data_IF_857185924720
#
_entry.id   IF_857185924720
#
_cell.length_a   1.000
_cell.length_b   1.000
_cell.length_c   1.000
_cell.angle_alpha   90.00
_cell.angle_beta   90.00
_cell.angle_gamma   90.00
#
_symmetry.space_group_name_H-M   'P 1'
#
loop_
_entity.id
_entity.type
_entity.pdbx_description
1 polymer ?
#
# COMPACT_ATOMS: atom_id res chain seq x y z
N UNK A 1 25.22 6.48 -9.97
CA UNK A 1 24.92 4.95 -8.98
C UNK A 1 23.38 5.09 -9.89
N UNK A 2 23.13 3.70 -9.94
CA UNK A 2 21.80 3.34 -10.43
C UNK A 2 21.44 2.56 -9.41
N UNK A 3 20.01 2.71 -9.08
CA UNK A 3 19.46 1.90 -8.12
C UNK A 3 19.40 0.56 -8.21
N UNK A 4 19.59 -0.30 -7.64
CA UNK A 4 19.96 -2.03 -7.77
C UNK A 4 18.39 -2.52 -7.97
N UNK A 5 17.45 -1.68 -8.40
CA UNK A 5 15.78 -2.38 -8.58
C UNK A 5 14.97 -1.46 -9.18
N UNK A 6 13.86 -1.57 -9.39
CA UNK A 6 12.67 -0.50 -9.60
C UNK A 6 12.01 -1.09 -9.13
N UNK A 7 10.81 0.35 -8.40
CA UNK A 7 9.46 0.09 -7.94
C UNK A 7 8.74 -0.73 -8.35
N UNK A 8 7.59 -1.03 -8.10
CA UNK A 8 6.20 -2.51 -8.54
C UNK A 8 5.52 -1.26 -9.51
N UNK A 9 5.20 0.59 -9.12
CA UNK A 9 5.12 0.83 -10.43
C UNK A 9 5.49 1.49 -11.58
N UNK A 10 6.81 1.05 -11.60
CA UNK A 10 7.46 0.89 -12.89
C UNK A 10 7.56 -0.97 -13.69
N UNK A 11 6.39 -1.60 -12.96
CA UNK A 11 6.44 -2.67 -13.96
C UNK A 11 6.57 -2.46 -15.53
N UNK A 12 6.59 -3.15 -16.43
CA UNK A 12 6.55 -3.54 -17.81
C UNK A 12 5.55 -4.37 -18.50
N UNK A 13 5.30 -4.96 -17.55
CA UNK A 13 3.76 -5.94 -18.00
C UNK A 13 2.97 -6.05 -16.63
N UNK A 14 1.68 -6.84 -17.26
CA UNK A 14 0.74 -7.11 -15.95
C UNK A 14 1.06 -8.53 -15.02
N UNK A 15 2.16 -9.29 -15.99
CA UNK A 15 2.83 -10.11 -15.41
C UNK A 15 3.83 -10.01 -14.21
N UNK A 16 4.57 -9.32 -14.68
CA UNK A 16 5.25 -8.25 -13.83
C UNK A 16 4.87 -7.89 -12.49
N UNK A 17 3.69 -7.17 -12.94
CA UNK A 17 2.96 -6.53 -11.28
C UNK A 17 2.33 -7.63 -10.54
N UNK A 18 1.72 -8.18 -11.88
CA UNK A 18 0.94 -9.84 -10.55
C UNK A 18 2.05 -10.44 -9.44
N UNK A 19 3.37 -10.70 -10.44
CA UNK A 19 4.01 -11.19 -9.29
C UNK A 19 4.70 -10.39 -8.44
N UNK A 20 5.32 -9.08 -8.44
CA UNK A 20 5.61 -8.34 -7.64
C UNK A 20 4.95 -8.12 -6.55
N UNK A 21 3.47 -8.18 -6.93
CA UNK A 21 2.49 -8.15 -5.35
C UNK A 21 2.39 -8.63 -4.72
N UNK A 22 2.26 -10.04 -6.07
CA UNK A 22 1.98 -11.49 -4.94
C UNK A 22 3.58 -11.20 -4.13
N UNK A 23 4.44 -11.10 -4.38
CA UNK A 23 5.96 -11.02 -3.38
C UNK A 23 5.63 -10.09 -2.80
N UNK A 24 5.14 -9.34 -2.62
CA UNK A 24 4.95 -7.93 -2.02
C UNK A 24 4.09 -8.24 -0.37
N UNK A 25 2.91 -8.98 -0.95
CA UNK A 25 2.16 -9.12 0.53
C UNK A 25 2.92 -10.80 0.85
N UNK A 26 3.89 -11.73 0.23
CA UNK A 26 4.49 -12.80 0.79
C UNK A 26 5.34 -12.30 1.98
N UNK A 27 5.94 -11.07 1.66
CA UNK A 27 7.43 -10.50 2.10
C UNK A 27 6.42 -9.66 3.33
N UNK A 28 5.14 -9.77 2.57
CA UNK A 28 4.28 -8.14 4.04
C UNK A 28 4.06 -9.21 5.20
N UNK A 29 3.52 -10.62 5.11
CA UNK A 29 2.91 -11.38 5.83
C UNK A 29 4.04 -12.03 6.56
N UNK A 30 5.11 -12.32 5.88
CA UNK A 30 6.80 -12.91 6.67
C UNK A 30 6.85 -11.60 7.73
N UNK A 31 7.12 -10.23 7.67
CA UNK A 31 7.17 -9.08 8.31
C UNK A 31 6.27 -9.57 9.08
N UNK A 32 5.02 -9.37 9.79
CA UNK A 32 4.05 -9.80 10.40
C UNK A 32 4.23 -10.99 11.18
N UNK A 33 4.52 -11.97 10.74
CA UNK A 33 4.54 -13.56 11.46
C UNK A 33 5.56 -13.47 12.00
N UNK A 34 6.66 -13.43 11.99
CA UNK A 34 8.33 -13.57 11.67
C UNK A 34 8.51 -12.47 13.08
N UNK A 35 8.70 -10.73 12.74
CA UNK A 35 8.67 -9.89 13.17
C UNK A 35 7.77 -8.91 14.04
N UNK A 36 6.24 -9.57 14.10
CA UNK A 36 5.68 -9.17 14.72
C UNK A 36 5.16 -7.34 14.20
N UNK A 37 5.60 -7.11 13.02
CA UNK A 37 5.36 -5.97 12.49
C UNK A 37 4.38 -5.46 11.48
N UNK A 38 3.48 -4.56 11.45
CA UNK A 38 2.96 -4.03 10.42
C UNK A 38 3.53 -2.68 9.85
N UNK A 39 3.67 -2.57 8.93
CA UNK A 39 4.29 -1.56 7.71
C UNK A 39 3.29 -0.21 7.80
N UNK A 40 2.23 -0.21 7.37
CA UNK A 40 1.61 1.05 7.44
C UNK A 40 1.30 2.32 6.15
N UNK A 41 2.75 1.99 5.34
CA UNK A 41 2.53 2.72 4.12
C UNK A 41 2.62 1.97 2.65
N UNK A 42 1.91 0.99 2.78
CA UNK A 42 1.97 0.29 1.73
C UNK A 42 1.50 0.89 0.40
N UNK A 43 2.49 0.81 -0.53
CA UNK A 43 2.03 1.76 -1.72
C UNK A 43 3.33 1.06 -2.75
N UNK A 44 2.74 1.79 -4.54
CA UNK A 44 3.59 0.84 -5.25
C UNK A 44 5.28 1.19 -5.34
N UNK A 45 5.25 2.49 -4.81
CA UNK A 45 6.64 2.92 -4.20
C UNK A 45 7.99 1.71 -3.49
N UNK A 46 6.62 1.76 -2.68
CA UNK A 46 7.72 0.86 -1.69
C UNK A 46 7.95 -0.80 -1.75
N UNK A 47 7.14 -1.08 -2.68
CA UNK A 47 7.94 -2.56 -3.19
C UNK A 47 9.21 -2.77 -4.32
N UNK A 48 10.09 -2.52 -4.23
CA UNK A 48 11.29 -3.10 -4.96
C UNK A 48 11.90 -4.46 -5.60
N UNK A 49 11.26 -4.32 -7.28
CA UNK A 49 12.08 -5.48 -7.61
C UNK A 49 13.21 -5.60 -7.99
N UNK A 50 14.34 -6.58 -7.80
CA UNK A 50 15.46 -6.59 -8.19
C UNK A 50 15.89 -7.86 -9.24
N UNK A 51 16.21 -8.03 -10.33
CA UNK A 51 16.26 -9.11 -10.94
C UNK A 51 17.84 -9.95 -10.38
N UNK A 52 17.75 -10.93 -10.15
CA UNK A 52 18.30 -11.63 -9.26
C UNK A 52 18.89 -12.97 -10.17
N UNK A 53 19.68 -12.90 -10.68
CA UNK A 53 20.26 -14.11 -11.86
C UNK A 53 19.19 -14.52 -12.74
N UNK A 54 18.19 -15.56 -13.16
CA UNK A 54 16.87 -15.49 -13.60
C UNK A 54 15.74 -15.30 -13.04
N UNK A 55 15.60 -14.78 -11.58
CA UNK A 55 14.57 -14.49 -10.95
C UNK A 55 14.62 -13.02 -10.53
N UNK A 56 12.96 -12.68 -10.54
CA UNK A 56 12.73 -11.56 -9.86
C UNK A 56 12.59 -11.26 -8.47
N UNK A 57 13.26 -11.14 -7.70
CA UNK A 57 13.45 -10.71 -6.26
C UNK A 57 12.60 -8.99 -5.67
N UNK A 58 11.80 -9.48 -4.86
CA UNK A 58 11.24 -8.28 -4.50
C UNK A 58 11.34 -7.94 -3.14
N UNK A 59 11.84 -6.51 -2.64
CA UNK A 59 11.65 -6.64 -1.03
C UNK A 59 10.78 -5.46 -0.79
N UNK A 60 9.64 -5.58 0.29
CA UNK A 60 9.51 -4.38 1.02
C UNK A 60 9.76 -3.57 1.47
N UNK A 61 9.94 -2.22 1.70
CA UNK A 61 10.95 -0.89 1.70
C UNK A 61 10.54 0.13 2.66
N UNK A 62 10.84 0.86 3.05
CA UNK A 62 10.36 1.96 3.69
C UNK A 62 9.41 1.69 4.84
N UNK A 63 10.01 1.24 6.38
CA UNK A 63 9.38 1.09 7.26
C UNK A 63 9.85 2.05 8.21
N UNK A 64 9.26 3.53 7.97
CA UNK A 64 8.87 4.73 8.94
C UNK A 64 7.74 4.84 9.39
N UNK A 65 7.28 4.36 8.75
CA UNK A 65 5.44 4.21 9.44
C UNK A 65 5.42 2.71 10.03
N UNK A 66 5.99 1.82 9.93
CA UNK A 66 6.17 0.41 10.42
C UNK A 66 5.69 1.09 12.12
N UNK A 67 5.18 -0.15 12.88
CA UNK A 67 4.65 -0.54 13.73
C UNK A 67 4.86 -1.81 14.71
N UNK A 68 5.44 -2.17 15.78
CA UNK A 68 5.07 -3.34 16.13
C UNK A 68 4.14 -3.46 17.21
N UNK A 69 3.74 -4.52 16.97
CA UNK A 69 2.37 -5.26 17.71
C UNK A 69 2.81 -6.00 18.74
N UNK A 70 2.36 -5.16 19.29
CA UNK A 70 2.69 -6.27 21.25
C UNK A 70 1.49 -7.08 21.37
N UNK A 71 2.31 -8.63 21.95
CA UNK A 71 1.68 -9.32 22.79
C UNK A 71 0.30 -8.73 23.15
N UNK A 72 0.49 -7.81 24.05
CA UNK A 72 -1.10 -7.55 24.75
C UNK A 72 -2.05 -7.12 23.74
N UNK A 73 -3.39 -7.37 24.73
CA UNK A 73 -4.47 -6.81 23.46
C UNK A 73 -4.58 -5.01 23.56
N UNK A 74 -3.95 -4.70 23.13
CA UNK A 74 -3.23 -3.01 23.16
C UNK A 74 -3.27 -2.72 21.93
N UNK A 75 -3.99 -2.62 21.29
CA UNK A 75 -4.01 -1.23 20.24
C UNK A 75 -3.10 -0.48 20.60
N UNK A 76 -1.87 -0.45 19.21
CA UNK A 76 -1.24 0.42 19.45
C UNK A 76 -1.60 1.97 18.95
N UNK A 77 -1.94 2.75 20.19
CA UNK A 77 -2.83 3.87 20.01
C UNK A 77 -2.25 4.46 18.76
N UNK A 78 -2.56 4.70 17.49
CA UNK A 78 -2.49 5.60 16.30
C UNK A 78 -1.59 7.02 16.57
N UNK A 79 -0.70 6.91 16.10
CA UNK A 79 0.50 8.19 15.87
C UNK A 79 -0.97 8.81 14.74
N UNK A 80 -0.74 10.00 14.36
CA UNK A 80 -1.26 10.84 13.73
C UNK A 80 -1.32 10.43 12.37
N UNK A 81 -2.35 10.61 11.52
CA UNK A 81 -2.84 10.09 10.05
C UNK A 81 -1.39 9.96 8.91
N UNK A 82 -1.03 8.88 9.03
CA UNK A 82 0.21 8.70 8.01
C UNK A 82 0.12 7.43 7.29
N UNK A 83 1.15 7.57 6.38
CA UNK A 83 1.04 6.18 4.97
C UNK A 83 0.69 7.80 3.80
N UNK A 84 0.06 6.82 2.80
CA UNK A 84 0.28 7.26 1.47
C UNK A 84 -1.85 6.82 1.87
N UNK A 85 -2.86 8.50 1.74
CA UNK A 85 -4.07 8.28 1.80
C UNK A 85 -4.53 7.40 -0.02
N UNK A 86 -3.89 7.76 -0.72
CA UNK A 86 -4.03 6.72 -2.09
C UNK A 86 -4.72 5.05 -1.74
N UNK A 87 -3.68 4.95 -1.09
CA UNK A 87 -3.56 3.43 -0.71
C UNK A 87 -4.04 3.23 0.74
N UNK A 88 -4.76 3.85 1.76
CA UNK A 88 -4.99 3.73 3.56
C UNK A 88 -6.11 3.56 2.98
N UNK A 89 -6.45 2.15 3.94
CA UNK A 89 -7.62 1.51 4.40
C UNK A 89 -8.89 2.65 4.73
N UNK A 90 -10.04 2.66 4.09
CA UNK A 90 -10.91 3.55 4.02
C UNK A 90 -11.61 3.41 5.53
N UNK A 91 -11.30 2.48 6.79
CA UNK A 91 -11.55 2.70 7.85
C UNK A 91 -10.40 3.46 8.87
N UNK A 92 -9.34 3.56 8.24
CA UNK A 92 -9.08 4.82 8.89
C UNK A 92 -9.15 6.40 8.37
N UNK A 93 -9.53 6.28 6.71
CA UNK A 93 -10.03 7.40 6.55
C UNK A 93 -11.13 7.69 6.85
N UNK A 94 -12.10 7.00 7.23
CA UNK A 94 -12.90 7.38 8.24
C UNK A 94 -12.87 8.07 9.78
N UNK A 95 -12.31 7.20 9.86
CA UNK A 95 -12.27 7.81 11.66
C UNK A 95 -11.20 9.07 11.70
N UNK A 96 -10.37 9.05 10.49
CA UNK A 96 -9.80 10.53 10.30
C UNK A 96 -10.85 11.69 10.35
N UNK A 97 -11.63 11.14 9.48
CA UNK A 97 -12.39 12.53 8.84
C UNK A 97 -13.79 12.84 9.88
N UNK A 98 -14.33 11.70 10.46
CA UNK A 98 -15.26 11.45 11.57
C UNK A 98 -15.17 12.14 13.11
N UNK A 99 -14.21 11.44 13.36
CA UNK A 99 -13.48 11.26 14.73
C UNK A 99 -12.38 12.10 15.13
N UNK A 100 -11.47 12.75 13.73
CA UNK A 100 -10.44 13.40 14.12
C UNK A 100 -9.55 12.69 15.01
N UNK A 101 -9.54 11.76 14.84
CA UNK A 101 -8.55 10.34 15.31
C UNK A 101 -7.71 9.15 14.44
N UNK A 102 -6.84 8.63 15.36
CA UNK A 102 -6.28 7.68 14.45
C UNK A 102 -7.09 6.04 15.00
N UNK A 103 -7.25 5.65 14.28
CA UNK A 103 -7.53 3.91 14.89
C UNK A 103 -5.82 2.90 15.03
N UNK A 104 -6.09 2.04 16.13
CA UNK A 104 -5.35 0.66 15.70
C UNK A 104 -5.19 0.07 14.26
N UNK A 105 -4.20 0.51 14.18
CA UNK A 105 -3.50 -0.61 13.15
C UNK A 105 -3.79 -2.04 13.17
N UNK A 106 -4.44 -2.58 11.94
CA UNK A 106 -4.46 -4.17 11.97
C UNK A 106 -3.26 -4.78 10.61
N UNK A 107 -3.13 -5.94 10.23
CA UNK A 107 -2.41 -6.41 9.48
C UNK A 107 -3.62 -6.19 7.66
N UNK A 108 -4.92 -5.90 8.42
CA UNK A 108 -6.32 -6.11 7.27
C UNK A 108 -6.03 -4.35 6.66
N UNK A 109 -5.37 -3.42 7.27
CA UNK A 109 -5.42 -2.16 7.03
C UNK A 109 -4.03 -2.23 5.78
N UNK A 110 -3.36 -3.15 5.96
CA UNK A 110 -2.20 -3.07 4.93
C UNK A 110 -2.58 -4.38 3.95
N UNK A 111 -3.50 -4.95 3.86
CA UNK A 111 -4.31 -5.70 2.91
C UNK A 111 -5.27 -5.07 1.95
N UNK A 112 -5.62 -4.12 2.80
CA UNK A 112 -6.33 -3.17 1.73
C UNK A 112 -5.88 -2.04 1.10
N UNK A 113 -4.51 -1.73 1.15
CA UNK A 113 -3.62 -0.78 1.23
C UNK A 113 -2.99 -2.03 -0.60
N UNK A 114 -2.70 -2.51 0.23
CA UNK A 114 -2.21 -4.25 -1.43
C UNK A 114 -3.59 -3.93 -2.42
N UNK A 115 -4.77 -4.26 -1.96
CA UNK A 115 -5.74 -4.15 -2.87
C UNK A 115 -5.83 -2.85 -3.56
N UNK A 116 -5.70 -1.77 -2.95
CA UNK A 116 -5.70 -0.39 -3.65
C UNK A 116 -4.28 -0.26 -5.14
N UNK A 117 -3.38 -0.89 -4.02
CA UNK A 117 -2.13 -1.26 -5.17
C UNK A 117 -2.33 -1.89 -6.42
N UNK A 118 -3.62 -2.97 -6.37
CA UNK A 118 -3.74 -3.70 -7.11
C UNK A 118 -4.81 -2.89 -8.67
N UNK A 119 -5.65 -2.65 -7.53
CA UNK A 119 -6.54 -1.78 -8.61
C UNK A 119 -6.01 -0.63 -9.50
N UNK A 120 -4.54 -0.11 -8.88
CA UNK A 120 -4.00 0.53 -9.88
C UNK A 120 -3.13 0.06 -10.47
N UNK A 121 -2.83 -1.04 -10.41
CA UNK A 121 -2.44 -1.99 -11.27
C UNK A 121 -2.92 -2.16 -12.65
N UNK A 122 -4.20 -2.67 -11.84
CA UNK A 122 -5.36 -3.34 -13.11
C UNK A 122 -5.67 -2.38 -14.07
N UNK A 123 -5.91 -0.88 -14.07
CA UNK A 123 -5.94 0.63 -14.78
C UNK A 123 -4.63 0.83 -15.62
N UNK A 124 -3.57 0.51 -15.22
CA UNK A 124 -2.25 0.94 -15.25
C UNK A 124 -1.80 0.21 -16.20
N UNK A 125 -1.99 -1.48 -16.24
CA UNK A 125 -1.54 -2.45 -16.97
C UNK A 125 -2.76 -3.25 -17.87
N UNK A 126 -3.81 -2.77 -17.73
CA UNK A 126 -4.90 -3.65 -18.18
C UNK A 126 -6.30 -2.95 -18.68
N UNK A 127 -5.78 -1.68 -18.86
CA UNK A 127 -7.54 -1.12 -19.71
C UNK A 127 -6.53 -0.53 -20.94
N UNK A 128 -7.05 -0.07 -21.68
CA UNK A 128 -6.48 0.69 -22.91
C UNK A 128 -7.38 1.71 -22.79
N UNK A 129 -8.34 2.39 -22.08
CA UNK A 129 -8.93 3.80 -21.65
C UNK A 129 -8.26 4.17 -20.45
N UNK A 130 -6.64 3.91 -20.30
CA UNK A 130 -5.92 4.73 -19.70
C UNK A 130 -6.09 6.11 -18.90
N UNK A 131 -6.64 6.93 -19.51
CA UNK A 131 -6.20 8.43 -19.41
C UNK A 131 -7.64 8.99 -18.48
N UNK A 132 -9.00 8.36 -18.73
CA UNK A 132 -9.91 8.61 -18.15
C UNK A 132 -9.99 7.65 -16.42
N UNK A 133 -9.61 6.79 -16.74
CA UNK A 133 -9.49 6.17 -15.20
C UNK A 133 -8.56 6.15 -14.24
N UNK A 134 -7.43 6.54 -14.99
CA UNK A 134 -6.03 7.44 -13.89
C UNK A 134 -6.38 9.26 -13.67
N UNK A 135 -7.57 9.07 -14.21
CA UNK A 135 -7.98 10.72 -14.08
C UNK A 135 -8.67 10.58 -12.22
N UNK A 136 -9.57 9.31 -12.30
CA UNK A 136 -10.49 8.64 -10.88
C UNK A 136 -9.59 8.58 -10.20
N UNK A 137 -8.79 7.63 -10.03
CA UNK A 137 -7.49 7.40 -9.08
C UNK A 137 -6.56 8.41 -8.41
N UNK A 138 -6.48 9.43 -9.53
CA UNK A 138 -6.05 10.34 -9.22
C UNK A 138 -6.61 11.51 -7.83
N UNK A 139 -7.91 11.46 -8.11
CA UNK A 139 -9.14 11.66 -6.62
C UNK A 139 -8.55 11.10 -5.43
N UNK A 140 -8.38 10.26 -5.79
CA UNK A 140 -7.74 9.42 -4.34
C UNK A 140 -6.61 10.06 -3.15
N UNK A 141 -5.94 10.88 -3.98
CA UNK A 141 -4.90 11.40 -3.70
C UNK A 141 -4.77 12.94 -3.03
N UNK A 142 -5.93 13.53 -3.50
CA UNK A 142 -6.33 14.94 -2.93
C UNK A 142 -5.62 15.52 -1.91
N UNK A 143 -5.58 16.29 -1.02
CA UNK A 143 -4.86 16.28 0.14
C UNK A 143 -6.07 16.90 1.44
N UNK A 144 -7.07 16.21 1.13
CA UNK A 144 -8.68 16.36 2.00
C UNK A 144 -8.98 14.66 2.18
N UNK A 145 -8.87 14.23 3.72
CA UNK A 145 -9.70 12.94 3.99
C UNK A 145 -11.36 12.86 3.40
N UNK A 146 -11.90 13.87 3.33
CA UNK A 146 -13.24 13.61 3.22
C UNK A 146 -13.11 13.19 1.34
N UNK A 147 -12.37 14.20 1.03
CA UNK A 147 -12.79 13.83 -0.22
C UNK A 147 -12.06 12.64 -0.89
N UNK A 148 -10.61 12.21 -0.16
CA UNK A 148 -10.26 11.06 -0.68
C UNK A 148 -11.66 9.47 -0.22
N UNK A 149 -11.89 9.44 1.01
CA UNK A 149 -12.80 8.41 1.17
C UNK A 149 -14.46 8.82 0.68
N UNK A 150 -14.55 10.03 0.04
CA UNK A 150 -15.94 10.31 -0.77
C UNK A 150 -15.43 9.13 -2.40
N UNK A 151 -14.14 9.33 -2.49
CA UNK A 151 -14.04 9.16 -3.83
C UNK A 151 -13.65 7.66 -4.36
N UNK A 152 -13.36 6.79 -3.02
CA UNK A 152 -13.07 5.76 -2.64
C UNK A 152 -14.64 4.72 -2.31
N UNK A 153 -15.46 5.35 -2.09
CA UNK A 153 -17.15 4.76 -2.03
C UNK A 153 -17.59 4.28 -2.87
N UNK A 154 -17.43 5.45 -4.31
CA UNK A 154 -18.28 4.94 -5.81
C UNK A 154 -17.47 4.03 -6.35
#
# INVERSE_FOLDING_TARGET
MTPRGRSLGTSRSILEFLVGIREAIVAHRDLYCKKKMLHGDISEGNYILTPLSNTLQGFLIDLDHAIEVKDTSDAVKGNFLTGTMKFMAIERLEHAAYYRSSITRTYRHDLESFFYVFILGCVTYGSDTKSFELAHLRCWSRRNVHNNLTNKRV
#
